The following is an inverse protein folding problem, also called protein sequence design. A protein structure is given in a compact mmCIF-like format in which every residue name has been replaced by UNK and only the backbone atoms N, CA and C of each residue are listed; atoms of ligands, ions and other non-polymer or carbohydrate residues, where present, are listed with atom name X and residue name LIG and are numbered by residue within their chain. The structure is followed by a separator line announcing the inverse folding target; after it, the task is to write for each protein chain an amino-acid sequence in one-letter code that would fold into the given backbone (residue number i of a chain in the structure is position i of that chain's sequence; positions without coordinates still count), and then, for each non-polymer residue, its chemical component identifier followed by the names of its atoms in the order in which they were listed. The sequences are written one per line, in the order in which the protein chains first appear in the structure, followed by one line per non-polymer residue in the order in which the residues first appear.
data_IF_380509547224
#
_entry.id   IF_380509547224
#
_cell.length_a   1.000
_cell.length_b   1.000
_cell.length_c   1.000
_cell.angle_alpha   90.00
_cell.angle_beta   90.00
_cell.angle_gamma   90.00
#
_symmetry.space_group_name_H-M   'P 1'
#
loop_
_entity.id
_entity.type
_entity.pdbx_description
1 polymer ?
#
# COMPACT_ATOMS: atom_id res chain seq x y z
N UNK A 1 1.33 8.26 -1.10
CA UNK A 1 2.72 8.19 -0.54
C UNK A 1 3.34 7.39 0.76
N UNK A 2 3.37 5.91 0.47
CA UNK A 2 4.55 5.11 1.10
C UNK A 2 5.25 5.61 1.71
N UNK A 3 6.51 6.75 1.02
CA UNK A 3 7.29 7.28 1.42
C UNK A 3 7.13 8.22 2.29
N UNK A 4 5.64 8.83 2.05
CA UNK A 4 5.58 9.71 3.07
C UNK A 4 5.26 9.70 4.45
N UNK A 5 4.72 8.10 4.38
CA UNK A 5 4.68 7.93 6.35
C UNK A 5 6.26 7.23 6.64
N UNK A 6 6.43 8.14 7.96
CA UNK A 6 7.72 8.26 8.50
C UNK A 6 8.38 6.65 8.27
N UNK A 7 7.65 5.96 8.54
CA UNK A 7 7.78 4.08 9.02
C UNK A 7 8.42 3.71 7.96
N UNK A 8 7.91 3.92 6.31
CA UNK A 8 7.94 3.81 5.40
C UNK A 8 9.99 3.63 5.20
N UNK A 9 10.10 5.06 5.27
CA UNK A 9 11.79 5.31 5.57
C UNK A 9 12.56 4.65 6.27
N UNK A 10 12.27 4.31 7.59
CA UNK A 10 12.52 3.27 8.60
C UNK A 10 12.96 2.32 8.29
N UNK A 11 11.89 1.73 7.55
CA UNK A 11 11.92 -0.02 7.31
C UNK A 11 13.13 -0.03 6.25
N UNK A 12 12.95 0.69 5.31
CA UNK A 12 14.20 0.76 4.18
C UNK A 12 15.20 1.00 4.68
N UNK A 13 15.82 1.48 5.54
CA UNK A 13 17.08 1.78 6.49
C UNK A 13 17.25 0.12 7.25
N UNK A 14 16.68 0.40 7.90
CA UNK A 14 16.44 -0.98 8.77
C UNK A 14 16.96 -2.58 7.71
N UNK A 15 16.00 -2.24 7.12
CA UNK A 15 16.52 -3.76 6.03
C UNK A 15 17.90 -3.31 5.13
N UNK A 16 17.99 -2.10 4.64
CA UNK A 16 19.81 -2.62 4.24
C UNK A 16 20.73 -2.19 5.41
N UNK A 17 20.57 -1.38 6.70
CA UNK A 17 21.45 -1.85 7.58
C UNK A 17 21.72 -3.52 8.10
N UNK A 18 20.51 -4.20 7.46
CA UNK A 18 20.72 -5.30 8.58
C UNK A 18 21.00 -6.48 6.96
N UNK A 19 21.32 -6.20 6.03
CA UNK A 19 21.81 -6.94 4.86
C UNK A 19 23.76 -6.69 4.63
N UNK A 20 24.07 -8.16 4.89
CA UNK A 20 25.20 -8.14 4.70
C UNK A 20 26.02 -8.18 3.73
N UNK A 21 27.00 -7.58 3.43
CA UNK A 21 28.06 -7.37 2.14
C UNK A 21 28.09 -8.36 1.17
N UNK A 22 28.15 -9.90 1.58
CA UNK A 22 28.11 -10.95 1.04
C UNK A 22 26.55 -11.52 0.51
N UNK A 23 25.50 -11.31 1.30
CA UNK A 23 24.10 -11.23 0.65
C UNK A 23 23.90 -10.75 -0.75
N UNK A 24 24.70 -9.64 -1.17
CA UNK A 24 24.51 -8.59 -1.82
C UNK A 24 23.33 -8.01 -2.30
N UNK A 25 22.81 -6.82 -3.10
CA UNK A 25 21.89 -6.21 -3.95
C UNK A 25 20.75 -6.92 -3.26
N UNK A 26 20.75 -8.43 -4.09
CA UNK A 26 19.57 -9.09 -4.13
C UNK A 26 18.47 -9.30 -3.04
N UNK A 27 19.57 -9.95 -2.10
CA UNK A 27 18.96 -10.11 -0.61
C UNK A 27 18.66 -9.18 0.07
N UNK A 28 19.22 -8.07 0.13
CA UNK A 28 19.19 -6.51 0.31
C UNK A 28 17.34 -6.21 0.24
N UNK A 29 17.31 -6.01 -1.25
CA UNK A 29 16.09 -6.00 -2.07
C UNK A 29 14.95 -6.94 -1.44
N UNK A 30 14.71 -8.28 -1.24
CA UNK A 30 14.15 -8.95 -1.25
C UNK A 30 13.85 -8.99 0.66
N UNK A 31 14.78 -8.71 1.55
CA UNK A 31 14.69 -8.47 3.02
C UNK A 31 13.32 -7.46 2.76
N UNK A 32 14.35 -6.18 2.48
CA UNK A 32 13.13 -4.98 2.39
C UNK A 32 11.97 -5.03 1.82
N UNK A 33 11.88 -5.81 0.63
CA UNK A 33 10.71 -6.03 0.56
C UNK A 33 9.51 -7.14 1.14
N UNK A 34 10.13 -8.00 1.88
CA UNK A 34 9.71 -8.59 2.99
C UNK A 34 9.01 -7.79 3.92
N UNK A 35 10.00 -6.57 4.70
CA UNK A 35 9.75 -5.92 5.79
C UNK A 35 8.55 -4.94 5.63
N UNK A 36 8.64 -4.69 4.43
CA UNK A 36 7.87 -3.26 3.33
C UNK A 36 6.51 -4.13 3.50
N UNK A 37 6.09 -5.12 3.15
CA UNK A 37 5.48 -6.55 2.72
C UNK A 37 4.46 -6.44 3.88
N UNK A 38 5.38 -7.02 5.43
CA UNK A 38 4.69 -7.14 6.64
C UNK A 38 3.82 -5.59 7.16
N UNK A 39 4.69 -4.40 7.02
CA UNK A 39 4.78 -3.25 7.47
C UNK A 39 3.07 -3.01 7.02
N UNK A 40 2.75 -3.15 5.95
CA UNK A 40 1.83 -2.75 5.34
C UNK A 40 0.61 -3.34 5.55
N UNK A 41 0.97 -4.72 5.71
CA UNK A 41 -0.40 -5.79 5.90
C UNK A 41 -0.65 -4.84 7.59
N UNK A 42 -0.02 -4.76 8.66
CA UNK A 42 -0.03 -3.87 9.71
C UNK A 42 -0.66 -2.48 9.45
N UNK A 43 -0.26 -2.27 9.12
CA UNK A 43 -0.95 -0.44 8.74
C UNK A 43 -2.27 -0.18 8.04
N UNK A 44 -2.49 -0.56 7.28
CA UNK A 44 -3.52 -1.13 6.00
C UNK A 44 -4.70 -2.07 6.77
N UNK A 45 -4.31 -3.22 7.65
CA UNK A 45 -5.04 -3.42 8.42
C UNK A 45 -5.64 -2.63 9.83
N UNK A 46 -4.33 -1.80 10.43
CA UNK A 46 -4.91 -1.54 11.51
C UNK A 46 -5.54 0.02 11.04
N UNK A 47 -5.76 0.47 9.98
CA UNK A 47 -6.42 2.00 9.38
C UNK A 47 -7.57 0.83 9.31
N UNK A 48 -7.76 0.21 8.13
CA UNK A 48 -9.13 -0.76 7.92
C UNK A 48 -10.18 -1.12 9.60
N UNK A 49 -9.44 -1.57 10.65
CA UNK A 49 -10.07 -2.07 12.17
C UNK A 49 -10.70 -0.54 12.62
N UNK A 50 -9.81 0.78 12.84
CA UNK A 50 -9.93 2.07 12.99
C UNK A 50 -10.88 2.43 12.64
N UNK A 51 -11.50 2.40 11.11
CA UNK A 51 -12.54 2.90 10.53
C UNK A 51 -13.99 1.85 10.36
N UNK A 52 -13.43 0.72 11.17
CA UNK A 52 -14.66 -0.39 11.48
C UNK A 52 -15.15 -0.11 12.85
N UNK A 53 -14.10 0.52 13.54
CA UNK A 53 -14.71 0.98 15.41
C UNK A 53 -15.03 1.98 14.92
N UNK A 54 -14.57 3.19 14.35
CA UNK A 54 -15.36 4.14 14.49
C UNK A 54 -16.47 4.31 13.68
N UNK A 55 -16.80 3.76 13.06
CA UNK A 55 -18.47 3.42 12.56
C UNK A 55 -19.26 2.88 13.38
N UNK A 56 -19.08 2.24 14.39
CA UNK A 56 -19.45 1.07 15.43
C UNK A 56 -19.57 2.28 16.11
N UNK A 57 -18.67 3.02 16.62
CA UNK A 57 -19.25 4.72 17.51
C UNK A 57 -20.09 5.23 17.25
N UNK A 58 -19.91 5.76 16.10
CA UNK A 58 -20.94 6.53 15.18
C UNK A 58 -22.35 6.03 15.40
N UNK A 59 -22.63 4.54 14.79
CA UNK A 59 -23.99 4.07 15.33
C UNK A 59 -24.61 4.44 16.70
N UNK A 60 -23.75 3.73 17.88
CA UNK A 60 -23.69 4.12 18.91
C UNK A 60 -24.43 5.26 19.29
N UNK A 61 -23.61 6.23 18.70
CA UNK A 61 -23.75 7.86 18.89
C UNK A 61 -25.37 7.87 18.55
N UNK A 62 -25.46 7.62 17.38
CA UNK A 62 -26.64 7.74 16.67
C UNK A 62 -27.82 7.43 17.09
N UNK A 63 -28.01 6.76 18.18
CA UNK A 63 -29.06 6.33 19.08
C UNK A 63 -29.60 7.20 19.86
N UNK A 64 -28.67 7.94 20.46
CA UNK A 64 -28.52 9.15 21.79
C UNK A 64 -28.89 10.31 21.77
N UNK A 65 -29.79 11.35 22.11
CA UNK A 65 -30.14 12.93 21.76
C UNK A 65 -29.23 13.52 23.22
N UNK A 66 -28.30 14.55 22.89
CA UNK A 66 -27.81 15.43 23.91
C UNK A 66 -26.66 16.00 23.36
N UNK A 67 -26.75 17.53 23.60
CA UNK A 67 -26.04 18.52 23.07
C UNK A 67 -24.51 18.16 22.71
N UNK A 68 -23.89 17.62 23.92
CA UNK A 68 -22.20 16.89 24.25
C UNK A 68 -22.19 15.63 23.01
N UNK A 69 -23.27 14.85 22.52
CA UNK A 69 -23.31 14.21 21.72
C UNK A 69 -23.33 14.43 20.34
N UNK A 70 -23.74 16.01 19.71
CA UNK A 70 -23.73 16.34 18.95
C UNK A 70 -22.04 16.49 18.41
N UNK A 71 -21.60 17.34 19.59
CA UNK A 71 -20.17 17.11 19.20
C UNK A 71 -18.94 16.44 19.12
N UNK A 72 -19.13 15.18 20.11
CA UNK A 72 -18.82 13.54 19.98
C UNK A 72 -18.89 13.30 18.89
N UNK A 73 -20.30 13.04 18.12
CA UNK A 73 -20.45 12.41 16.60
C UNK A 73 -19.79 13.31 15.47
N UNK A 74 -19.46 14.62 15.51
CA UNK A 74 -18.85 15.58 14.52
C UNK A 74 -17.76 15.02 14.75
N UNK A 75 -16.77 14.77 15.80
CA UNK A 75 -15.20 14.20 16.10
C UNK A 75 -15.28 13.06 15.47
N UNK A 76 -16.37 12.00 15.65
CA UNK A 76 -16.15 10.54 14.92
C UNK A 76 -16.26 10.55 13.32
N UNK A 77 -17.08 11.61 12.45
CA UNK A 77 -17.42 12.06 11.42
C UNK A 77 -15.84 11.99 11.34
N UNK A 78 -15.30 13.01 11.32
CA UNK A 78 -14.19 13.56 11.29
C UNK A 78 -12.76 12.75 11.08
N UNK A 79 -13.02 11.65 12.16
CA UNK A 79 -11.77 10.84 12.22
C UNK A 79 -12.29 9.49 11.10
N UNK A 80 -13.64 9.59 10.70
CA UNK A 80 -13.55 8.49 9.95
C UNK A 80 -13.09 9.22 8.29
N UNK A 81 -13.56 10.51 8.12
CA UNK A 81 -12.78 11.16 6.88
C UNK A 81 -11.50 11.21 6.59
N UNK A 82 -10.69 11.41 7.75
CA UNK A 82 -9.40 11.08 7.62
C UNK A 82 -9.20 9.71 7.30
N UNK A 83 -9.45 8.74 8.23
CA UNK A 83 -8.99 7.44 7.42
C UNK A 83 -9.80 6.84 6.57
N UNK A 84 -10.63 7.56 5.81
CA UNK A 84 -10.83 6.77 4.61
C UNK A 84 -10.10 7.60 3.66
N UNK A 85 -9.64 8.91 3.79
CA UNK A 85 -8.53 9.28 2.73
C UNK A 85 -7.36 8.76 2.59
N UNK A 86 -6.82 8.08 3.88
CA UNK A 86 -5.65 7.40 4.16
C UNK A 86 -5.57 5.92 3.77
N UNK A 87 -7.38 5.47 3.63
CA UNK A 87 -7.64 4.65 2.95
C UNK A 87 -7.24 4.80 1.55
N UNK A 88 -7.89 5.69 0.77
CA UNK A 88 -8.15 6.11 -0.24
C UNK A 88 -6.02 6.08 -1.09
N UNK A 89 -5.59 6.93 -0.31
CA UNK A 89 -4.10 6.97 -1.29
C UNK A 89 -3.76 5.56 -0.72
N UNK A 90 -3.88 4.61 -0.09
CA UNK A 90 -3.05 3.66 -0.11
C UNK A 90 -3.70 2.70 -1.09
N UNK A 91 -5.08 2.64 -1.48
CA UNK A 91 -5.35 2.46 -2.63
C UNK A 91 -5.08 2.63 -3.63
N UNK A 92 -5.24 4.01 -4.09
CA UNK A 92 -4.21 4.63 -5.33
C UNK A 92 -3.11 3.61 -5.79
N UNK A 93 -2.04 3.99 -4.66
CA UNK A 93 -0.76 3.27 -4.80
C UNK A 93 -1.10 1.77 -5.46
N UNK A 94 -1.84 1.08 -4.56
CA UNK A 94 -1.69 -0.80 -4.74
C UNK A 94 -2.39 -0.50 -6.30
N UNK A 95 -3.68 -0.10 -6.65
CA UNK A 95 -4.06 0.09 -8.44
C UNK A 95 -3.00 0.34 -9.10
N UNK A 96 -1.57 1.17 -8.71
CA UNK A 96 -1.06 1.44 -9.74
C UNK A 96 -0.25 0.44 -9.79
N UNK A 97 0.63 -0.24 -8.77
CA UNK A 97 1.49 -1.44 -8.58
C UNK A 97 0.94 -2.41 -9.53
N UNK A 98 -0.58 -2.55 -9.42
CA UNK A 98 -1.11 -3.41 -10.03
C UNK A 98 -0.93 -3.33 -11.51
N UNK A 99 -1.34 -2.13 -11.67
CA UNK A 99 -1.46 -1.78 -13.13
C UNK A 99 -0.38 -1.82 -13.59
N UNK A 100 1.04 -1.62 -13.51
CA UNK A 100 2.29 -1.98 -14.21
C UNK A 100 2.63 -3.07 -13.95
N UNK A 101 2.27 -4.17 -13.21
CA UNK A 101 2.57 -5.40 -13.25
C UNK A 101 1.67 -6.20 -14.37
N UNK A 102 0.34 -5.80 -14.76
CA UNK A 102 -0.15 -6.46 -15.14
C UNK A 102 0.39 -5.58 -16.90
N UNK A 103 0.89 -4.46 -16.89
CA UNK A 103 1.23 -3.76 -18.25
C UNK A 103 2.14 -4.41 -18.38
N UNK A 104 3.61 -4.88 -17.75
CA UNK A 104 4.35 -5.51 -17.36
C UNK A 104 4.21 -7.18 -18.24
N UNK A 105 3.38 -7.90 -17.68
CA UNK A 105 2.71 -9.08 -18.60
C UNK A 105 2.04 -8.63 -19.55
N UNK A 106 1.54 -8.15 -19.99
CA UNK A 106 1.36 -7.49 -21.62
C UNK A 106 2.11 -7.20 -22.53
N UNK A 107 3.25 -6.40 -22.21
CA UNK A 107 4.39 -6.50 -22.74
C UNK A 107 5.36 -7.59 -23.32
N UNK A 108 5.75 -8.45 -22.29
CA UNK A 108 6.07 -9.75 -22.97
C UNK A 108 5.25 -10.82 -23.66
N UNK A 109 4.08 -10.55 -23.79
CA UNK A 109 2.64 -11.20 -25.01
C UNK A 109 3.33 -10.51 -26.20
N UNK A 110 3.26 -9.04 -26.07
CA UNK A 110 3.88 -8.20 -27.51
C UNK A 110 4.98 -8.50 -27.73
N UNK A 111 5.96 -8.52 -26.78
CA UNK A 111 7.15 -8.48 -27.52
C UNK A 111 8.08 -10.25 -28.14
N UNK A 112 7.20 -10.43 -28.69
CA UNK A 112 7.53 -12.20 -29.32
C UNK A 112 6.75 -12.06 -30.84
N UNK A 113 7.22 -11.06 -31.55
CA UNK A 113 7.98 -10.89 -32.88
C UNK A 113 9.00 -11.67 -33.62
N UNK A 114 8.93 -12.33 -34.01
CA UNK A 114 10.30 -13.80 -34.21
C UNK A 114 11.51 -12.75 -35.14
N UNK A 115 12.55 -12.59 -34.76
CA UNK A 115 13.40 -11.99 -35.96
C UNK A 115 13.88 -13.72 -36.62
N UNK A 116 12.98 -14.31 -37.48
CA UNK A 116 13.59 -15.23 -38.70
C UNK A 116 12.99 -14.93 -40.12
N UNK A 117 13.46 -14.70 -41.31
CA UNK A 117 14.81 -14.67 -41.15
C UNK A 117 14.82 -14.84 -43.15
N UNK A 118 15.59 -14.36 -43.95
CA UNK A 118 15.70 -14.72 -45.54
C UNK A 118 17.02 -13.96 -45.75
N UNK A 119 18.16 -15.25 -45.86
CA UNK A 119 19.28 -15.03 -46.30
C UNK A 119 18.34 -15.62 -47.93
N UNK A 120 18.64 -14.98 -48.74
CA UNK A 120 19.04 -15.53 -50.19
C UNK A 120 20.30 -15.35 -50.88
N UNK A 121 20.85 -16.66 -50.63
CA UNK A 121 22.23 -17.09 -51.69
C UNK A 121 22.53 -17.15 -52.91
N UNK A 122 23.23 -16.74 -53.65
CA UNK A 122 23.34 -16.41 -55.39
C UNK A 122 22.79 -17.77 -55.84
#
# INVERSE_FOLDING_TARGET
MWTLEKGCEDIIREAWDSTDAMGGVKEGIKNCAGKLAKWNKLTFGHVQKQLAAAHKELEVLQGRMGQDQVLLKKKVERTIVVLLEKEEVMWRQRSRVAWLKEGDKNTRFFTKEPTQGNGKIQ
#
